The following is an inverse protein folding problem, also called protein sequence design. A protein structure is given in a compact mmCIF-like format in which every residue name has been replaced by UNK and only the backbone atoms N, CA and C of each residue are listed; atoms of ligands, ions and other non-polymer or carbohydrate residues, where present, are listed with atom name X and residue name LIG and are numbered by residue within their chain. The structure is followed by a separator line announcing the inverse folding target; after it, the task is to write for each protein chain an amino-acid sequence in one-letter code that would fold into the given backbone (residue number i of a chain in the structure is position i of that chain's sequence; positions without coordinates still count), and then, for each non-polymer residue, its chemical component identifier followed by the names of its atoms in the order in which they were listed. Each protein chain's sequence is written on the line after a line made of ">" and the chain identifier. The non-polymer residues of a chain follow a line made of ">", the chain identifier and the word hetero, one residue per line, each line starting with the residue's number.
data_IF_232578012459
#
_entry.id   IF_232578012459
#
_cell.length_a   1.000
_cell.length_b   1.000
_cell.length_c   1.000
_cell.angle_alpha   90.00
_cell.angle_beta   90.00
_cell.angle_gamma   90.00
#
_symmetry.space_group_name_H-M   'P 1'
#
loop_
_entity.id
_entity.type
_entity.pdbx_description
1 polymer ?
#
# COMPACT_ATOMS: atom_id res chain seq x y z
N UNK A 1 2.09 -31.27 14.93
CA UNK A 1 2.68 -30.59 15.55
C UNK A 1 1.28 -29.21 15.56
N UNK A 2 0.92 -28.64 16.42
CA UNK A 2 0.03 -27.41 16.35
C UNK A 2 0.94 -26.19 16.31
N UNK A 3 1.04 -25.85 15.09
CA UNK A 3 2.03 -24.55 14.46
C UNK A 3 1.22 -23.68 15.15
N UNK A 4 1.82 -22.62 16.17
CA UNK A 4 1.79 -21.43 16.54
C UNK A 4 1.14 -20.12 15.93
N UNK A 5 0.37 -20.56 14.88
CA UNK A 5 -0.17 -19.64 13.97
C UNK A 5 -1.32 -19.31 13.57
N UNK A 6 -1.61 -18.39 13.64
CA UNK A 6 -3.75 -17.75 12.76
C UNK A 6 -3.33 -17.20 11.24
N UNK A 7 -4.22 -18.22 10.73
CA UNK A 7 -4.12 -17.94 9.32
C UNK A 7 -5.76 -17.01 9.21
N UNK A 8 -6.29 -17.23 9.94
CA UNK A 8 -7.36 -16.25 9.91
C UNK A 8 -7.19 -14.75 9.62
N UNK A 9 -7.53 -14.18 8.64
CA UNK A 9 -6.84 -12.71 9.18
C UNK A 9 -8.47 -11.93 8.61
N UNK A 10 -9.47 -12.30 9.36
CA UNK A 10 -10.71 -11.52 9.14
C UNK A 10 -11.16 -11.55 10.49
N UNK A 11 -10.22 -11.95 11.33
CA UNK A 11 -10.39 -11.89 12.88
C UNK A 11 -8.61 -11.09 13.53
N UNK A 12 -9.48 -10.88 14.64
CA UNK A 12 -8.11 -10.05 15.80
C UNK A 12 -7.55 -11.53 15.93
N UNK A 13 -6.13 -10.80 15.72
CA UNK A 13 -4.90 -12.04 16.11
C UNK A 13 -5.08 -12.46 17.91
N UNK A 14 -5.07 -13.75 18.01
CA UNK A 14 -5.33 -14.42 18.77
C UNK A 14 -3.79 -14.29 19.94
N UNK A 15 -3.66 -13.98 21.61
CA UNK A 15 -2.68 -13.90 22.38
C UNK A 15 -1.93 -15.00 21.88
N UNK A 16 -0.69 -14.75 21.44
CA UNK A 16 0.53 -15.78 21.70
C UNK A 16 0.31 -16.55 20.44
N UNK A 17 -0.08 -16.65 19.39
CA UNK A 17 0.15 -16.75 18.06
C UNK A 17 0.19 -16.05 17.20
N UNK A 18 1.49 -16.49 16.25
CA UNK A 18 1.99 -15.36 14.82
C UNK A 18 0.96 -15.18 14.53
N UNK A 19 0.77 -14.28 13.50
CA UNK A 19 -0.30 -13.63 12.31
C UNK A 19 0.30 -14.06 10.86
N UNK A 20 -0.01 -14.68 9.98
CA UNK A 20 0.14 -15.16 8.80
C UNK A 20 0.21 -14.00 8.01
N UNK A 21 -0.70 -13.45 8.15
CA UNK A 21 -1.09 -12.46 7.45
C UNK A 21 -0.06 -11.52 7.07
N UNK A 22 0.48 -11.42 8.19
CA UNK A 22 1.23 -10.52 8.99
C UNK A 22 3.19 -10.51 7.74
N UNK A 23 3.30 -11.97 8.45
CA UNK A 23 4.31 -12.41 7.55
C UNK A 23 4.36 -12.60 6.11
N UNK A 24 3.05 -12.96 5.51
CA UNK A 24 2.76 -12.91 4.11
C UNK A 24 2.92 -11.25 3.42
N UNK A 25 2.52 -10.63 4.17
CA UNK A 25 2.29 -9.25 3.84
C UNK A 25 3.99 -8.39 3.47
N UNK A 26 4.65 -8.73 4.84
CA UNK A 26 6.05 -8.22 5.02
C UNK A 26 6.74 -8.89 3.79
N UNK A 27 6.95 -10.54 3.66
CA UNK A 27 7.66 -10.70 2.44
C UNK A 27 7.29 -10.37 0.91
N UNK A 28 5.82 -10.08 1.07
CA UNK A 28 5.30 -9.38 -0.31
C UNK A 28 5.82 -8.54 -0.32
N UNK A 29 6.24 -7.46 0.99
CA UNK A 29 7.08 -6.08 0.78
C UNK A 29 8.47 -6.32 0.19
N UNK A 30 8.83 -7.04 0.13
CA UNK A 30 10.41 -7.77 0.04
C UNK A 30 10.47 -8.20 -1.47
N UNK A 31 9.21 -9.08 -2.06
CA UNK A 31 9.17 -9.11 -3.77
C UNK A 31 8.68 -8.24 -3.92
N UNK A 32 8.21 -7.15 -3.76
CA UNK A 32 8.07 -5.53 -4.65
C UNK A 32 9.22 -4.98 -4.24
N UNK A 33 10.49 -5.27 -3.84
CA UNK A 33 11.66 -4.57 -3.72
C UNK A 33 12.13 -4.07 -2.54
N UNK A 34 11.20 -4.09 -1.42
CA UNK A 34 11.88 -3.09 0.05
C UNK A 34 12.84 -3.96 -0.05
N UNK A 35 13.53 -3.37 0.60
CA UNK A 35 15.49 -4.18 1.45
C UNK A 35 15.74 -4.77 0.68
N UNK A 36 15.51 -4.58 -0.76
CA UNK A 36 15.87 -5.93 -1.55
C UNK A 36 16.51 -5.95 -2.86
N UNK A 37 15.56 -4.29 -3.54
CA UNK A 37 15.77 -3.86 -4.68
C UNK A 37 17.26 -3.26 -4.57
N UNK A 38 17.55 -2.36 -6.07
CA UNK A 38 19.08 -1.94 -6.14
C UNK A 38 18.64 -0.43 -6.04
N UNK A 39 17.51 -0.12 -6.14
CA UNK A 39 16.86 1.08 -5.80
C UNK A 39 16.47 1.32 -4.31
N UNK A 40 16.49 -0.11 -3.50
CA UNK A 40 16.32 0.25 -1.93
C UNK A 40 17.58 0.40 -1.36
N UNK A 41 18.86 -0.46 -2.15
CA UNK A 41 20.18 -0.07 -1.78
C UNK A 41 21.05 1.34 -2.27
N UNK A 42 20.42 1.61 -3.09
CA UNK A 42 20.99 3.15 -3.52
C UNK A 42 20.58 4.13 -2.65
N UNK A 43 19.43 3.85 -1.75
CA UNK A 43 18.81 4.68 -0.62
C UNK A 43 19.42 3.75 0.54
N UNK A 44 19.70 3.13 1.02
CA UNK A 44 20.04 2.51 2.33
C UNK A 44 21.76 3.11 2.48
N UNK A 45 22.30 3.31 3.64
CA UNK A 45 23.09 3.65 4.01
C UNK A 45 23.62 2.83 5.19
N UNK A 46 24.89 3.36 5.72
CA UNK A 46 25.04 2.47 7.41
C UNK A 46 24.30 2.29 8.41
N UNK A 47 23.04 3.41 8.56
CA UNK A 47 22.53 3.63 9.38
C UNK A 47 21.25 3.87 8.97
N UNK A 48 20.82 4.44 8.25
CA UNK A 48 19.41 5.18 7.59
C UNK A 48 18.57 4.91 6.13
N UNK A 49 17.84 5.03 6.04
CA UNK A 49 17.06 5.15 4.61
C UNK A 49 17.24 6.56 3.98
N UNK A 50 17.81 6.77 2.95
CA UNK A 50 17.96 8.30 2.74
C UNK A 50 16.15 8.37 1.07
N UNK A 51 15.28 7.68 1.27
CA UNK A 51 14.41 8.06 0.55
C UNK A 51 13.53 9.54 0.64
N UNK A 52 13.72 10.15 -0.13
CA UNK A 52 13.03 11.72 0.06
C UNK A 52 11.42 11.66 0.70
N UNK A 53 10.86 10.33 0.24
CA UNK A 53 9.23 10.26 0.61
C UNK A 53 9.60 10.39 1.85
N UNK A 54 10.33 8.85 2.29
CA UNK A 54 10.37 8.24 4.02
C UNK A 54 10.98 9.32 4.83
N UNK A 55 12.32 10.21 4.59
CA UNK A 55 12.30 11.41 5.36
C UNK A 55 11.62 12.09 5.28
N UNK A 56 10.74 12.57 4.40
CA UNK A 56 9.78 13.86 4.53
C UNK A 56 8.62 13.51 5.51
N UNK A 57 8.53 12.33 5.69
CA UNK A 57 6.93 11.44 6.55
C UNK A 57 7.50 11.30 7.96
N UNK A 58 8.72 11.15 8.06
CA UNK A 58 9.43 10.93 9.47
C UNK A 58 9.83 12.64 10.27
N UNK A 59 10.05 13.36 9.04
CA UNK A 59 11.00 14.33 9.61
C UNK A 59 12.59 14.34 9.84
N UNK A 60 12.89 13.10 9.47
CA UNK A 60 14.27 12.56 9.38
C UNK A 60 14.60 11.35 8.54
N UNK A 61 15.68 11.18 8.24
CA UNK A 61 15.86 9.67 7.60
C UNK A 61 15.43 8.55 8.46
N UNK A 62 14.70 7.61 8.43
CA UNK A 62 14.07 6.76 9.40
C UNK A 62 15.57 5.48 9.15
N UNK A 63 15.85 4.89 10.40
CA UNK A 63 16.68 4.31 10.74
C UNK A 63 16.37 2.49 9.95
N UNK A 64 18.03 1.85 10.03
CA UNK A 64 17.67 0.67 9.28
C UNK A 64 18.48 0.17 10.53
N UNK A 65 17.97 -1.41 10.46
CA UNK A 65 18.47 -2.50 10.99
C UNK A 65 19.49 -2.98 10.72
N UNK A 66 20.07 -4.14 11.33
CA UNK A 66 21.56 -4.26 10.95
C UNK A 66 21.44 -4.95 9.98
N UNK A 67 22.73 -5.38 9.32
CA UNK A 67 22.66 -6.13 7.94
C UNK A 67 22.29 -7.48 7.85
N UNK A 68 21.24 -7.59 6.88
CA UNK A 68 20.27 -9.11 7.36
C UNK A 68 20.50 -9.84 6.28
N UNK A 69 21.08 -9.25 4.78
CA UNK A 69 20.88 -10.04 3.62
C UNK A 69 22.28 -10.38 3.28
N UNK A 70 22.61 -11.47 2.24
CA UNK A 70 23.66 -12.18 1.99
C UNK A 70 24.45 -11.30 1.23
N UNK A 71 23.97 -10.19 0.83
CA UNK A 71 24.79 -8.94 0.05
C UNK A 71 25.26 -7.81 0.49
N UNK A 72 25.35 -8.27 2.75
CA UNK A 72 25.52 -7.32 2.66
C UNK A 72 24.83 -5.72 2.77
N UNK A 73 23.00 -5.92 2.76
CA UNK A 73 22.27 -4.54 2.67
C UNK A 73 21.74 -4.75 3.86
N UNK A 74 20.92 -3.44 4.34
CA UNK A 74 19.86 -3.54 5.36
C UNK A 74 18.62 -3.62 4.88
N UNK A 75 18.49 -4.57 5.05
CA UNK A 75 16.89 -4.91 4.16
C UNK A 75 15.76 -4.76 5.07
N UNK A 76 16.43 -4.39 6.43
CA UNK A 76 14.90 -3.80 7.04
C UNK A 76 14.57 -3.19 7.72
N UNK A 77 13.65 -1.97 8.63
CA UNK A 77 13.18 -0.99 9.62
C UNK A 77 14.32 -1.28 10.87
N UNK A 78 14.93 -0.72 11.43
CA UNK A 78 15.22 -0.53 12.92
C UNK A 78 14.12 -1.57 13.48
N UNK A 79 14.40 -2.15 15.07
CA UNK A 79 13.39 -2.77 15.49
C UNK A 79 12.86 -1.77 16.35
N UNK A 80 11.52 -2.06 15.95
CA UNK A 80 10.25 -0.95 17.10
C UNK A 80 10.08 0.30 16.14
N UNK A 81 10.56 0.27 15.04
CA UNK A 81 10.50 1.95 13.89
C UNK A 81 8.67 1.82 13.96
N UNK A 82 8.46 2.76 14.87
CA UNK A 82 6.93 3.09 14.53
C UNK A 82 6.02 3.87 13.21
N UNK A 83 5.26 3.54 12.55
CA UNK A 83 4.54 4.73 11.68
C UNK A 83 3.46 4.59 11.68
N UNK A 84 2.48 5.20 10.89
CA UNK A 84 0.65 5.00 11.19
C UNK A 84 0.46 3.82 10.20
N UNK A 85 -0.76 2.98 10.48
CA UNK A 85 -1.43 2.24 9.11
C UNK A 85 -1.14 3.17 7.48
N UNK A 86 -0.78 2.62 6.86
CA UNK A 86 -1.48 3.61 5.87
C UNK A 86 -2.58 3.68 5.51
N UNK A 87 -2.98 4.76 5.26
CA UNK A 87 -4.43 5.50 5.19
C UNK A 87 -4.85 5.80 6.70
N UNK A 88 -4.38 5.27 7.81
CA UNK A 88 -5.19 5.47 9.15
C UNK A 88 -4.34 6.83 10.32
N UNK A 89 -4.66 6.84 11.17
CA UNK A 89 -4.07 7.58 11.94
C UNK A 89 -3.71 6.78 13.18
N UNK A 90 -4.07 5.51 13.47
CA UNK A 90 -3.36 4.49 14.52
C UNK A 90 -1.96 4.14 13.95
N UNK A 91 -1.24 4.44 15.02
CA UNK A 91 0.14 4.16 14.92
C UNK A 91 0.68 2.53 15.27
N UNK A 92 1.75 1.67 14.45
CA UNK A 92 1.83 0.38 14.14
C UNK A 92 3.51 0.71 14.63
N UNK A 93 4.17 -0.49 14.55
CA UNK A 93 5.52 -0.53 14.03
C UNK A 93 5.48 -1.07 12.67
N UNK A 94 6.29 -0.82 11.89
CA UNK A 94 6.85 -0.84 10.53
C UNK A 94 6.14 -1.73 10.06
N UNK A 95 5.74 -2.21 9.01
CA UNK A 95 5.31 -3.54 8.16
C UNK A 95 7.43 -4.71 7.77
N UNK A 96 7.81 -3.69 7.42
CA UNK A 96 9.67 -4.12 7.29
C UNK A 96 10.29 -3.98 8.65
N UNK A 97 9.53 -3.88 9.91
CA UNK A 97 10.96 -4.74 10.81
C UNK A 97 10.84 -5.61 10.71
N UNK A 98 12.20 -6.49 11.36
CA UNK A 98 12.67 -7.72 11.22
C UNK A 98 12.22 -8.74 12.25
N UNK A 99 11.12 -8.26 13.50
CA UNK A 99 10.58 -9.20 14.64
C UNK A 99 9.24 -9.32 14.22
N UNK A 100 8.47 -10.57 14.39
CA UNK A 100 7.16 -10.76 15.07
C UNK A 100 6.75 -10.90 16.29
N UNK A 101 5.56 -9.78 16.25
CA UNK A 101 4.93 -9.50 17.51
C UNK A 101 3.82 -10.25 17.59
N UNK A 102 3.83 -11.59 18.58
CA UNK A 102 2.99 -12.70 18.76
C UNK A 102 1.56 -11.62 19.08
N UNK A 103 0.52 -12.36 18.59
CA UNK A 103 -1.30 -11.75 19.08
C UNK A 103 -1.08 -10.27 18.81
N UNK A 104 -0.44 -10.05 17.85
CA UNK A 104 -0.53 -8.52 16.79
C UNK A 104 -0.60 -8.28 15.19
N UNK A 105 -1.28 -7.80 14.71
CA UNK A 105 -1.03 -7.84 13.50
C UNK A 105 -0.85 -6.42 12.82
N UNK A 106 0.34 -6.88 11.78
CA UNK A 106 0.88 -6.14 11.50
C UNK A 106 0.60 -5.71 9.73
N UNK A 107 -0.16 -4.27 9.88
CA UNK A 107 -0.39 -4.01 8.40
C UNK A 107 0.99 -3.37 7.71
N UNK A 108 0.64 -2.83 6.00
CA UNK A 108 1.63 -1.57 5.72
C UNK A 108 1.18 -0.57 6.43
N UNK A 109 2.56 -0.02 6.85
CA UNK A 109 2.55 1.39 7.19
C UNK A 109 2.80 2.91 6.24
N UNK A 110 2.36 3.78 6.50
CA UNK A 110 2.89 4.89 5.85
C UNK A 110 4.33 5.23 5.55
N UNK A 111 5.26 4.40 6.53
CA UNK A 111 6.41 4.15 5.94
C UNK A 111 7.03 3.66 5.10
N UNK A 112 6.31 2.29 5.38
CA UNK A 112 6.55 1.50 4.26
C UNK A 112 6.49 1.57 2.80
N UNK A 113 5.38 2.51 2.53
CA UNK A 113 4.35 2.91 1.62
C UNK A 113 5.40 4.17 1.14
N UNK A 114 5.96 4.79 1.92
CA UNK A 114 6.63 5.73 1.40
C UNK A 114 8.12 5.30 0.90
N UNK A 115 8.73 4.46 1.34
CA UNK A 115 9.42 3.76 1.27
C UNK A 115 9.22 2.82 -0.38
N UNK A 116 8.47 2.75 -0.78
CA UNK A 116 7.94 2.04 -1.91
C UNK A 116 7.67 3.08 -2.93
N UNK A 117 7.30 4.31 -2.53
CA UNK A 117 7.35 5.35 -3.30
C UNK A 117 8.41 5.61 -3.99
N UNK A 118 9.93 5.87 -2.81
CA UNK A 118 11.33 6.32 -3.23
C UNK A 118 11.43 4.88 -3.98
N UNK A 119 11.66 4.12 -3.99
CA UNK A 119 12.25 2.50 -4.69
C UNK A 119 11.13 2.87 -6.24
N UNK A 120 10.69 3.72 -6.44
CA UNK A 120 10.01 4.01 -7.90
C UNK A 120 8.41 3.39 -7.87
N UNK A 121 7.52 3.14 -7.17
CA UNK A 121 6.22 2.30 -7.34
C UNK A 121 5.27 3.98 -7.45
N UNK A 122 4.57 3.69 -7.92
CA UNK A 122 3.66 4.91 -7.77
C UNK A 122 1.93 3.93 -6.64
N UNK A 123 2.41 4.57 -5.79
CA UNK A 123 1.01 4.38 -4.75
C UNK A 123 -0.41 5.07 -5.58
N UNK A 124 -1.19 4.90 -5.37
CA UNK A 124 -2.61 5.35 -5.42
C UNK A 124 -2.85 4.88 -3.70
N UNK A 125 -3.14 6.40 -3.10
CA UNK A 125 -3.74 6.22 -1.81
C UNK A 125 -4.62 5.68 -2.05
N UNK A 126 -4.74 4.74 -0.89
CA UNK A 126 -6.14 4.00 -0.68
C UNK A 126 -7.50 5.48 -0.39
N UNK A 127 -8.62 5.43 -1.12
CA UNK A 127 -9.42 6.23 -0.69
C UNK A 127 -9.22 6.53 1.11
N UNK A 128 -9.05 7.70 1.60
CA UNK A 128 -8.92 7.42 2.98
C UNK A 128 -10.21 6.17 3.81
N UNK A 129 -9.29 5.29 4.34
CA UNK A 129 -10.41 4.40 4.64
C UNK A 129 -10.65 4.89 6.10
N UNK A 130 -12.08 5.27 5.78
CA UNK A 130 -13.24 6.13 6.68
C UNK A 130 -13.57 5.12 7.74
N UNK A 131 -12.58 4.62 8.77
CA UNK A 131 -13.39 3.81 9.87
C UNK A 131 -14.44 4.30 10.49
N UNK A 132 -14.80 3.54 10.75
CA UNK A 132 -16.25 4.28 11.71
C UNK A 132 -15.83 3.93 13.16
N UNK A 133 -16.10 5.53 14.07
CA UNK A 133 -15.53 5.47 15.38
C UNK A 133 -15.61 4.45 16.22
N UNK A 134 -16.37 3.24 15.96
CA UNK A 134 -16.51 2.05 16.64
C UNK A 134 -15.62 0.57 16.10
N UNK A 135 -15.27 0.92 14.92
CA UNK A 135 -14.54 -0.20 14.13
C UNK A 135 -13.00 0.19 15.13
N UNK A 136 -13.14 -0.23 16.03
CA UNK A 136 -11.67 -0.65 16.90
C UNK A 136 -10.42 -1.29 16.64
N UNK A 137 -11.04 -2.35 15.79
CA UNK A 137 -9.96 -3.18 15.29
C UNK A 137 -9.59 -3.18 13.76
N UNK A 138 -9.88 -1.59 13.46
CA UNK A 138 -9.74 -1.19 11.78
C UNK A 138 -10.36 -2.49 10.89
N UNK A 139 -11.02 -3.52 11.13
CA UNK A 139 -10.99 -4.30 9.68
C UNK A 139 -12.06 -3.83 8.76
N UNK A 140 -12.47 -2.62 9.13
CA UNK A 140 -13.66 -2.29 7.91
C UNK A 140 -15.17 -2.64 8.39
N UNK A 141 -15.09 -3.31 9.79
CA UNK A 141 -16.63 -3.90 9.61
C UNK A 141 -16.90 -3.21 11.06
N UNK A 142 -17.65 -2.48 11.96
CA UNK A 142 -18.12 -2.75 13.42
C UNK A 142 -19.24 -3.89 13.84
N UNK A 143 -17.92 -4.81 14.44
CA UNK A 143 -18.97 -6.14 14.99
C UNK A 143 -18.35 -6.53 16.20
N UNK A 144 -18.63 -7.85 16.29
CA UNK A 144 -18.40 -8.65 17.71
C UNK A 144 -16.92 -8.80 18.02
N UNK A 145 -16.03 -8.32 16.70
CA UNK A 145 -14.46 -8.22 17.41
C UNK A 145 -14.10 -6.78 17.90
N UNK A 146 -14.86 -6.01 17.16
CA UNK A 146 -14.57 -5.01 17.77
C UNK A 146 -14.93 -4.52 19.22
N UNK A 147 -16.15 -5.71 19.62
CA UNK A 147 -16.43 -5.45 21.24
C UNK A 147 -15.51 -6.44 22.24
N UNK A 148 -14.56 -7.03 21.32
CA UNK A 148 -13.44 -7.58 21.84
C UNK A 148 -12.56 -6.66 22.76
N UNK A 149 -12.08 -5.49 21.23
CA UNK A 149 -11.08 -4.64 21.83
C UNK A 149 -11.67 -3.13 22.86
N UNK A 150 -12.81 -3.65 22.62
CA UNK A 150 -13.42 -2.39 23.75
C UNK A 150 -13.61 -2.58 24.95
N UNK A 151 -13.82 -4.12 25.21
CA UNK A 151 -13.81 -4.93 26.53
C UNK A 151 -12.43 -5.03 27.11
N UNK A 152 -11.05 -4.70 26.25
CA UNK A 152 -9.72 -4.79 27.03
C UNK A 152 -9.46 -3.06 27.03
N UNK A 153 -10.24 -2.54 26.65
CA UNK A 153 -9.82 -0.89 26.74
C UNK A 153 -10.84 -0.30 27.88
N UNK A 154 -11.92 -0.96 28.09
CA UNK A 154 -12.61 -0.21 29.42
C UNK A 154 -12.51 0.18 31.09
N UNK A 155 -12.01 1.39 30.74
CA UNK A 155 -11.40 2.29 32.03
C UNK A 155 -10.29 1.60 31.92
N UNK A 156 -8.92 1.49 30.87
CA UNK A 156 -7.92 0.98 30.77
C UNK A 156 -7.36 1.79 30.25
N UNK A 157 -7.90 2.08 28.50
CA UNK A 157 -6.79 3.16 28.11
C UNK A 157 -7.98 3.45 26.89
N UNK A 158 -7.45 4.24 26.10
CA UNK A 158 -8.57 4.58 24.89
C UNK A 158 -8.53 4.31 23.44
N UNK A 159 -8.11 2.49 23.50
CA UNK A 159 -8.46 1.98 22.09
C UNK A 159 -10.20 1.47 21.61
N UNK A 160 -10.61 1.67 22.45
CA UNK A 160 -12.22 1.93 22.07
C UNK A 160 -13.13 3.10 22.26
N UNK A 161 -12.15 4.20 22.59
CA UNK A 161 -12.72 5.68 22.41
C UNK A 161 -13.68 6.01 21.28
N UNK A 162 -14.65 5.60 21.09
CA UNK A 162 -15.12 5.96 19.94
C UNK A 162 -15.76 7.40 19.91
N UNK A 163 -16.40 8.29 21.11
CA UNK A 163 -16.82 9.61 21.05
C UNK A 163 -15.90 10.72 20.83
N UNK A 164 -14.55 10.50 21.15
CA UNK A 164 -13.31 11.33 21.08
C UNK A 164 -13.17 11.84 22.40
N UNK A 165 -13.35 11.23 23.51
CA UNK A 165 -13.35 11.82 24.88
C UNK A 165 -12.12 11.54 25.62
N UNK A 166 -11.28 10.59 25.02
CA UNK A 166 -10.12 10.08 25.54
C UNK A 166 -10.62 9.24 26.84
N UNK A 167 -11.73 8.47 26.61
CA UNK A 167 -12.00 7.49 27.76
C UNK A 167 -12.48 6.56 27.04
N UNK A 168 -12.10 5.07 27.69
CA UNK A 168 -13.18 3.79 26.71
C UNK A 168 -14.02 4.04 27.77
N UNK A 169 -15.81 3.78 27.70
CA UNK A 169 -16.66 3.95 28.57
C UNK A 169 -17.66 3.34 27.95
N UNK A 170 -18.80 3.65 28.72
CA UNK A 170 -20.13 2.73 28.30
C UNK A 170 -21.03 4.23 27.20
N UNK A 171 -20.22 4.87 26.92
CA UNK A 171 -20.48 5.83 25.64
C UNK A 171 -19.95 5.66 24.46
N UNK A 172 -19.27 5.04 24.55
CA UNK A 172 -18.65 4.25 23.74
C UNK A 172 -19.16 2.85 22.96
N UNK A 173 -19.25 2.10 24.20
CA UNK A 173 -20.41 1.34 23.69
C UNK A 173 -21.07 1.40 23.05
N UNK A 174 -22.32 2.73 23.51
CA UNK A 174 -23.60 3.39 22.87
C UNK A 174 -23.44 3.83 21.62
N UNK A 175 -21.78 3.69 21.09
CA UNK A 175 -21.32 4.44 19.52
C UNK A 175 -21.35 2.71 18.77
N UNK A 176 -20.66 1.64 19.48
CA UNK A 176 -20.85 0.93 18.46
C UNK A 176 -22.03 -0.04 18.89
N UNK A 177 -23.00 0.28 19.48
CA UNK A 177 -24.24 -0.48 19.39
C UNK A 177 -25.04 0.05 18.23
N UNK A 178 -24.88 1.65 18.00
CA UNK A 178 -25.27 2.12 16.98
C UNK A 178 -24.67 1.69 15.59
N UNK A 179 -23.33 1.69 15.30
CA UNK A 179 -22.83 1.67 14.15
C UNK A 179 -22.58 -0.43 14.13
N UNK A 180 -23.25 -1.19 15.01
CA UNK A 180 -22.93 -2.06 14.64
C UNK A 180 -23.60 -2.95 13.07
N UNK A 181 -23.09 -3.79 12.96
CA UNK A 181 -23.47 -4.41 10.97
C UNK A 181 -23.04 -3.31 10.52
N UNK A 182 -22.64 -1.84 10.26
CA UNK A 182 -21.99 -0.86 9.51
C UNK A 182 -20.98 -1.07 9.01
N UNK A 183 -20.38 -0.47 7.82
CA UNK A 183 -19.10 -0.62 7.35
C UNK A 183 -18.84 0.91 7.21
N UNK A 184 -17.71 1.74 6.45
CA UNK A 184 -17.35 2.63 5.79
C UNK A 184 -18.13 2.93 4.95
N UNK A 185 -19.26 4.01 4.92
CA UNK A 185 -19.47 4.58 3.27
C UNK A 185 -18.36 4.64 2.28
N UNK A 186 -18.40 3.65 1.48
CA UNK A 186 -17.35 3.76 0.36
C UNK A 186 -17.44 5.33 -0.49
N UNK A 187 -16.30 6.22 -0.19
CA UNK A 187 -16.41 7.71 -1.39
C UNK A 187 -16.04 7.24 -2.66
N UNK A 188 -17.14 8.22 -3.50
CA UNK A 188 -17.76 7.42 -4.74
C UNK A 188 -16.21 7.88 -5.54
N UNK A 189 -15.40 6.63 -6.20
CA UNK A 189 -14.16 7.01 -6.95
C UNK A 189 -14.50 7.57 -8.04
N UNK A 190 -13.72 9.10 -7.89
CA UNK A 190 -14.31 9.88 -9.20
C UNK A 190 -13.88 9.21 -10.26
N UNK A 191 -14.10 8.53 -11.72
CA UNK A 191 -13.74 7.97 -12.29
C UNK A 191 -12.81 8.70 -13.02
N UNK A 192 -12.80 9.91 -13.23
CA UNK A 192 -11.55 10.84 -13.61
C UNK A 192 -10.40 10.73 -13.76
N UNK A 193 -10.44 10.27 -12.47
CA UNK A 193 -8.58 10.06 -11.31
C UNK A 193 -8.28 9.21 -11.94
N UNK A 194 -8.56 8.05 -12.80
CA UNK A 194 -8.33 6.65 -13.26
C UNK A 194 -8.41 6.67 -14.87
N UNK A 195 -8.07 8.12 -15.26
CA UNK A 195 -7.94 8.20 -16.90
C UNK A 195 -6.61 8.33 -16.93
N UNK A 196 -6.31 7.22 -17.32
CA UNK A 196 -4.96 6.79 -17.90
C UNK A 196 -5.13 7.68 -19.04
N UNK A 197 -4.02 9.18 -19.10
CA UNK A 197 -3.81 9.82 -20.46
C UNK A 197 -2.81 8.74 -21.85
N UNK A 198 -4.17 8.44 -22.75
CA UNK A 198 -3.67 7.59 -23.62
C UNK A 198 -2.82 8.29 -24.51
N UNK A 199 -1.35 8.36 -24.50
CA UNK A 199 -0.16 9.00 -25.62
C UNK A 199 0.04 8.04 -26.90
N UNK A 200 -0.57 7.11 -26.57
CA UNK A 200 -0.33 5.64 -27.91
C UNK A 200 -1.43 5.72 -29.02
N UNK A 201 -2.54 5.54 -28.29
CA UNK A 201 -3.57 5.90 -29.40
C UNK A 201 -3.23 6.96 -30.52
N UNK A 202 -3.38 8.14 -30.39
CA UNK A 202 -2.56 9.28 -31.38
C UNK A 202 -1.57 8.80 -31.89
N UNK A 203 -0.61 8.37 -31.14
CA UNK A 203 0.68 7.82 -32.35
C UNK A 203 0.51 6.57 -32.98
N UNK A 204 -0.58 5.63 -32.66
CA UNK A 204 -0.71 4.66 -33.62
C UNK A 204 -1.48 5.10 -34.76
N UNK A 205 -2.56 5.87 -34.82
CA UNK A 205 -3.24 6.83 -35.77
C UNK A 205 -2.62 7.26 -36.61
N UNK A 206 -1.53 8.41 -36.12
CA UNK A 206 -0.42 9.20 -36.68
C UNK A 206 0.17 8.62 -38.17
N UNK A 207 1.01 7.34 -37.15
CA UNK A 207 1.91 6.49 -37.67
C UNK A 207 0.99 5.76 -39.29
N UNK A 208 -0.35 4.99 -38.38
CA UNK A 208 -0.74 4.47 -39.51
C UNK A 208 -1.54 5.42 -40.47
N UNK A 209 -1.92 6.38 -40.31
CA UNK A 209 -2.13 7.15 -41.97
C UNK A 209 -0.96 7.71 -42.73
N UNK A 210 0.21 8.03 -41.93
CA UNK A 210 1.57 8.13 -42.99
C UNK A 210 2.10 6.70 -43.51
N UNK A 211 2.16 6.32 -43.01
CA UNK A 211 1.87 4.60 -43.66
C UNK A 211 1.04 4.51 -45.11
N UNK A 212 -0.14 4.57 -44.82
CA UNK A 212 -1.18 4.75 -45.88
C UNK A 212 -1.10 5.63 -46.89
N UNK A 213 -0.56 6.82 -46.56
CA UNK A 213 -0.25 7.61 -47.70
C UNK A 213 0.87 7.13 -48.14
N UNK A 214 1.75 6.74 -47.67
CA UNK A 214 3.37 6.68 -48.36
C UNK A 214 3.17 5.31 -49.12
N UNK A 215 2.23 4.30 -48.58
CA UNK A 215 1.77 3.16 -50.04
C UNK A 215 1.21 3.67 -51.11
N UNK A 216 0.34 4.69 -50.92
CA UNK A 216 -0.34 5.39 -51.65
C UNK A 216 0.30 5.85 -52.83
N UNK A 217 1.53 6.99 -52.28
CA UNK A 217 1.89 7.43 -53.31
C UNK A 217 2.98 6.52 -54.19
N UNK A 218 3.51 5.60 -53.12
CA UNK A 218 3.96 4.00 -53.91
C UNK A 218 3.69 3.71 -55.25
N UNK A 219 2.43 3.60 -55.17
CA UNK A 219 1.71 2.59 -55.72
C UNK A 219 1.23 3.47 -57.48
N UNK A 220 1.16 5.13 -56.89
CA UNK A 220 0.84 5.59 -57.99
C UNK A 220 1.97 5.96 -59.10
N UNK A 221 3.37 6.05 -58.49
CA UNK A 221 4.36 6.27 -59.20
C UNK A 221 4.71 5.19 -60.35
N UNK A 222 5.02 3.89 -59.58
CA UNK A 222 4.70 2.69 -60.45
C UNK A 222 4.37 2.56 -61.55
N UNK A 223 2.78 3.07 -61.65
CA UNK A 223 2.27 2.92 -62.80
C UNK A 223 2.00 3.91 -64.03
N UNK A 224 2.63 4.88 -63.29
CA UNK A 224 3.47 5.80 -64.43
C UNK A 224 4.76 5.33 -65.78
N UNK A 225 5.37 4.46 -65.52
CA UNK A 225 6.39 3.98 -66.17
C UNK A 225 6.48 3.38 -67.44
N UNK A 226 4.86 2.82 -67.52
CA UNK A 226 4.53 2.00 -69.03
C UNK A 226 3.46 2.34 -69.89
N UNK A 227 3.17 4.00 -69.71
CA UNK A 227 2.73 4.40 -70.65
C UNK A 227 3.28 5.54 -71.92
N UNK A 228 4.80 4.98 -72.43
CA UNK A 228 5.10 5.88 -73.32
C UNK A 228 5.64 4.43 -74.96
N UNK A 229 5.07 5.00 -75.45
CA UNK A 229 5.49 4.02 -76.98
C UNK A 229 5.02 4.82 -77.93
N UNK A 230 5.47 5.52 -78.77
CA UNK A 230 5.25 6.74 -79.79
C UNK A 230 4.56 5.67 -81.22
N UNK A 231 3.64 5.91 -81.63
CA UNK A 231 3.66 5.23 -83.05
C UNK A 231 3.87 6.41 -83.85
N UNK A 232 5.06 5.58 -85.15
CA UNK A 232 4.62 6.79 -86.14
C UNK A 232 3.98 6.46 -87.31
#
# INVERSE_FOLDING_TARGET
>A
MNANWQFNHTIAPTVGKNDFYSVALHELGHALGLGASSQWKALASTAFFTGSAATSLMGANPPLGPVDSADNTRGHWAEGTMSKIYGSNVAQEALMDPTITSGTRKRLTALDAAAMTDIGWSLTAPPPQSYLPADFNEDGFVNAADLTVWKGAFGVNTNGDANGDNVTNGADFLVWQRQFGQTPAVAAINPAALAVPEPSAAMLSTIATLLLAALRRYAASSGRIFAAKPTH
#
